data_IF_339995777415
#
_entry.id   IF_339995777415
#
_cell.length_a   1.000
_cell.length_b   1.000
_cell.length_c   1.000
_cell.angle_alpha   90.00
_cell.angle_beta   90.00
_cell.angle_gamma   90.00
#
_symmetry.space_group_name_H-M   'P 1'
#
loop_
_entity.id
_entity.type
_entity.pdbx_description
1 polymer ?
#
# COMPACT_ATOMS: atom_id res chain seq x y z
N UNK A 1 2.91 0.32 6.61
CA UNK A 1 3.06 1.47 7.50
C UNK A 1 1.71 2.37 8.36
N UNK A 2 2.45 2.67 9.77
CA UNK A 2 1.35 3.56 10.45
C UNK A 2 1.27 4.95 10.47
N UNK A 3 0.29 5.51 10.25
CA UNK A 3 0.33 6.70 10.36
C UNK A 3 1.76 7.48 10.84
N UNK A 4 1.71 7.33 11.87
CA UNK A 4 2.66 7.90 12.85
C UNK A 4 4.73 7.40 12.27
N UNK A 5 4.68 6.18 11.84
CA UNK A 5 5.83 5.62 11.08
C UNK A 5 5.98 6.30 10.11
N UNK A 6 5.17 6.88 9.21
CA UNK A 6 5.14 7.37 7.91
C UNK A 6 5.45 9.12 8.34
N UNK A 7 4.47 9.51 9.53
CA UNK A 7 4.76 10.93 9.58
C UNK A 7 6.19 11.25 9.85
N UNK A 8 6.62 10.34 10.79
CA UNK A 8 8.50 10.09 11.10
C UNK A 8 9.51 9.51 10.23
N UNK A 9 9.30 9.06 9.52
CA UNK A 9 10.09 8.61 7.89
C UNK A 9 9.97 9.72 6.62
N UNK A 10 8.63 10.67 6.84
CA UNK A 10 8.54 11.51 5.59
C UNK A 10 8.86 12.91 6.33
N UNK A 11 9.43 12.88 7.84
CA UNK A 11 9.33 14.35 7.64
C UNK A 11 11.64 13.60 7.37
N UNK A 12 11.85 12.73 7.26
CA UNK A 12 13.26 12.60 7.02
C UNK A 12 13.18 12.81 5.57
N UNK A 13 12.19 12.20 4.82
CA UNK A 13 12.11 12.19 3.24
C UNK A 13 12.18 13.62 2.68
N UNK A 14 11.24 14.28 3.44
CA UNK A 14 10.97 15.42 3.76
C UNK A 14 11.30 16.77 2.91
N UNK A 15 12.62 16.59 3.78
CA UNK A 15 13.82 17.99 3.59
C UNK A 15 14.21 17.17 1.78
N UNK A 16 14.02 16.00 1.56
CA UNK A 16 14.44 15.88 0.16
C UNK A 16 12.68 15.75 -0.97
N UNK A 17 11.53 15.59 -0.22
CA UNK A 17 10.48 14.83 -1.19
C UNK A 17 10.12 16.51 -2.14
N UNK A 18 10.65 17.30 -1.86
CA UNK A 18 10.42 18.46 -2.63
C UNK A 18 11.25 18.73 -3.70
N UNK A 19 11.98 17.79 -4.03
CA UNK A 19 13.34 17.54 -4.69
C UNK A 19 12.66 16.57 -5.45
N UNK A 20 12.24 15.47 -5.30
CA UNK A 20 12.26 14.18 -5.54
C UNK A 20 10.46 13.82 -6.27
N UNK A 21 9.49 14.80 -5.86
CA UNK A 21 7.86 14.78 -6.45
C UNK A 21 8.32 16.29 -6.16
N UNK A 22 7.95 17.11 -7.13
CA UNK A 22 7.64 18.50 -7.85
C UNK A 22 6.52 18.55 -7.05
N UNK A 23 5.55 17.92 -7.66
CA UNK A 23 3.97 18.43 -7.57
C UNK A 23 3.42 17.75 -6.40
N UNK A 24 2.41 18.53 -5.78
CA UNK A 24 1.96 17.69 -4.15
C UNK A 24 0.75 16.77 -4.79
N UNK A 25 0.22 16.24 -6.00
CA UNK A 25 -0.55 15.03 -6.71
C UNK A 25 0.13 14.06 -6.30
N UNK A 26 1.45 14.24 -6.64
CA UNK A 26 2.60 12.66 -6.42
C UNK A 26 3.09 12.71 -5.33
N UNK A 27 3.13 13.48 -4.38
CA UNK A 27 3.42 13.44 -3.09
C UNK A 27 1.94 12.57 -2.37
N UNK A 28 0.87 12.89 -2.63
CA UNK A 28 0.07 12.26 -2.03
C UNK A 28 -0.79 11.36 -2.60
N UNK A 29 -0.22 10.90 -4.10
CA UNK A 29 -0.32 9.40 -4.27
C UNK A 29 0.65 8.38 -3.61
N UNK A 30 1.54 8.78 -3.67
CA UNK A 30 3.08 8.18 -2.96
C UNK A 30 2.99 7.91 -1.58
N UNK A 31 2.31 9.20 -0.76
CA UNK A 31 1.53 8.69 0.33
C UNK A 31 0.72 8.06 0.32
N UNK A 32 -0.15 7.66 -0.06
CA UNK A 32 -1.65 6.62 -0.19
C UNK A 32 -1.00 5.76 -0.66
N UNK A 33 -0.18 5.00 -1.41
CA UNK A 33 0.65 3.74 -1.78
C UNK A 33 1.20 3.28 -0.78
N UNK A 34 1.88 3.87 0.11
CA UNK A 34 3.14 3.74 1.41
C UNK A 34 2.29 3.45 2.54
N UNK A 35 0.87 3.61 2.37
CA UNK A 35 0.04 3.24 3.97
C UNK A 35 -0.08 1.51 3.62
N UNK A 36 -0.67 0.97 5.03
CA UNK A 36 -0.92 -0.33 5.20
C UNK A 36 -2.14 -0.29 3.89
N UNK A 37 -2.51 -1.55 3.13
CA UNK A 37 -3.64 -2.15 2.66
C UNK A 37 -4.98 -1.78 2.52
N UNK A 38 -5.38 -1.18 4.23
CA UNK A 38 -6.43 -1.37 4.65
C UNK A 38 -7.07 0.36 4.83
N UNK A 39 -6.03 1.32 5.24
CA UNK A 39 -5.95 2.87 4.71
C UNK A 39 -5.67 3.37 3.59
N UNK A 40 -5.09 2.66 2.59
CA UNK A 40 -4.54 2.86 1.53
C UNK A 40 -6.29 2.73 0.50
N UNK A 41 -6.77 1.55 0.91
CA UNK A 41 -7.65 1.38 -0.28
C UNK A 41 -9.12 2.50 0.31
N UNK A 42 -9.12 2.67 1.43
CA UNK A 42 -10.19 3.94 2.24
C UNK A 42 -9.63 5.12 1.60
N UNK A 43 -8.59 5.49 1.43
CA UNK A 43 -7.97 6.62 0.58
C UNK A 43 -7.28 7.24 -0.36
N UNK A 44 -7.32 6.11 -1.20
CA UNK A 44 -7.38 6.21 -2.34
C UNK A 44 -8.24 7.26 -3.11
N UNK A 45 -9.53 6.92 -2.96
CA UNK A 45 -10.52 7.82 -3.43
C UNK A 45 -10.33 9.65 -3.50
N UNK A 46 -9.70 9.85 -2.10
CA UNK A 46 -9.53 11.14 -2.01
C UNK A 46 -8.16 11.63 -2.88
N UNK A 47 -7.08 10.51 -3.01
CA UNK A 47 -5.72 10.91 -3.90
C UNK A 47 -6.32 11.70 -4.97
N UNK A 48 -7.75 10.46 -5.20
CA UNK A 48 -7.83 10.82 -6.86
C UNK A 48 -8.69 12.03 -7.45
N UNK A 49 -9.37 12.80 -6.26
CA UNK A 49 -10.43 13.64 -6.15
C UNK A 49 -9.59 15.11 -6.36
N UNK A 50 -7.93 15.09 -5.90
CA UNK A 50 -7.13 15.78 -6.12
C UNK A 50 -7.49 16.61 -4.98
N UNK A 51 -7.74 16.28 -4.06
CA UNK A 51 -7.46 17.16 -2.63
C UNK A 51 -6.00 16.89 -1.80
N UNK A 52 -6.01 18.33 -0.99
CA UNK A 52 -4.58 18.33 -1.00
C UNK A 52 -3.61 17.27 0.20
N UNK A 53 -2.60 17.59 0.11
CA UNK A 53 -1.80 16.28 1.07
C UNK A 53 -1.99 16.70 2.03
N UNK A 54 -2.32 17.74 3.04
CA UNK A 54 -2.68 17.75 3.81
C UNK A 54 -3.52 17.13 4.57
N UNK A 55 -5.11 17.64 3.44
CA UNK A 55 -6.22 16.48 4.01
C UNK A 55 -6.52 15.38 3.46
N UNK A 56 -5.64 14.87 3.15
CA UNK A 56 -5.30 13.37 2.73
C UNK A 56 -4.87 12.80 3.74
N UNK A 57 -3.77 13.70 4.40
CA UNK A 57 -3.08 13.03 5.67
C UNK A 57 -4.05 12.80 6.71
N UNK A 58 -4.94 14.30 6.98
CA UNK A 58 -5.90 14.49 8.51
C UNK A 58 -6.29 13.74 8.17
N UNK A 59 -7.56 13.01 7.11
CA UNK A 59 -8.42 12.19 6.70
C UNK A 59 -7.62 10.56 7.06
N UNK A 60 -6.64 10.30 6.79
CA UNK A 60 -6.25 9.24 7.26
C UNK A 60 -5.68 8.95 8.38
N UNK A 61 -5.48 9.88 9.23
CA UNK A 61 -5.32 9.75 10.75
C UNK A 61 -6.46 9.40 11.52
N UNK A 62 -7.66 10.58 10.98
CA UNK A 62 -9.12 10.14 11.50
C UNK A 62 -9.35 8.50 11.16
N UNK A 63 -9.09 7.98 10.16
CA UNK A 63 -9.49 6.63 9.84
C UNK A 63 -9.04 5.23 10.69
N UNK A 64 -7.01 5.80 10.76
CA UNK A 64 -6.26 4.64 12.07
C UNK A 64 -7.17 5.38 13.25
N UNK A 65 -7.28 6.37 13.48
CA UNK A 65 -7.82 6.65 15.08
C UNK A 65 -9.33 5.79 15.12
N UNK A 66 -10.42 6.00 13.95
CA UNK A 66 -11.24 4.77 14.54
C UNK A 66 -10.97 3.59 14.13
N UNK A 67 -10.13 2.78 13.26
CA UNK A 67 -9.85 1.59 13.23
C UNK A 67 -9.28 1.23 14.88
N UNK A 68 -8.47 1.78 15.44
CA UNK A 68 -7.68 1.51 16.23
C UNK A 68 -8.89 1.91 17.90
N UNK A 69 -9.95 2.54 17.35
CA UNK A 69 -11.19 2.68 18.36
C UNK A 69 -11.55 1.74 18.26
N UNK A 70 -12.04 0.88 17.15
CA UNK A 70 -12.50 -0.18 16.66
C UNK A 70 -12.20 -1.16 17.93
N UNK A 71 -11.21 -2.06 17.40
CA UNK A 71 -10.19 -2.60 17.73
C UNK A 71 -10.16 -2.74 19.39
N UNK A 72 -10.05 -1.61 19.88
CA UNK A 72 -9.76 -1.78 21.30
C UNK A 72 -11.08 -2.03 21.94
N UNK A 73 -12.25 -1.75 21.20
CA UNK A 73 -13.39 -2.34 21.82
C UNK A 73 -13.81 -3.50 21.81
N UNK A 74 -13.41 -3.86 20.47
CA UNK A 74 -13.35 -5.57 20.01
C UNK A 74 -12.54 -6.77 21.42
N UNK A 75 -10.99 -5.54 21.59
CA UNK A 75 -10.68 -6.31 22.34
C UNK A 75 -10.76 -6.37 23.63
N UNK A 76 -11.96 -5.39 24.23
CA UNK A 76 -12.42 -5.46 26.11
C UNK A 76 -13.60 -6.52 25.93
N UNK A 77 -14.11 -6.35 24.94
CA UNK A 77 -15.13 -7.59 24.54
C UNK A 77 -14.93 -8.69 24.62
N UNK A 78 -13.42 -9.07 24.04
CA UNK A 78 -13.36 -10.87 24.22
C UNK A 78 -12.54 -10.94 25.34
N UNK A 79 -12.18 -10.09 25.95
CA UNK A 79 -11.14 -10.15 27.39
C UNK A 79 -12.98 -10.08 28.51
N UNK A 80 -13.36 -9.22 28.54
CA UNK A 80 -14.85 -9.76 28.96
C UNK A 80 -15.58 -10.89 29.12
N UNK A 81 -15.80 -11.68 27.89
CA UNK A 81 -15.63 -12.76 27.72
C UNK A 81 -15.15 -13.97 28.34
N UNK A 82 -14.10 -13.59 27.64
CA UNK A 82 -12.94 -14.74 28.59
C UNK A 82 -13.15 -14.94 30.38
N UNK A 83 -13.48 -13.53 31.12
CA UNK A 83 -13.51 -13.88 32.27
C UNK A 83 -14.77 -14.44 32.61
N UNK A 84 -15.97 -14.44 31.96
CA UNK A 84 -17.01 -14.58 32.08
C UNK A 84 -17.07 -16.28 31.82
N UNK A 85 -16.80 -16.96 30.72
CA UNK A 85 -16.36 -17.85 30.66
C UNK A 85 -15.31 -18.89 32.03
N UNK A 86 -14.19 -18.08 32.31
CA UNK A 86 -14.10 -18.70 33.38
C UNK A 86 -14.71 -18.65 34.61
N UNK A 87 -15.24 -17.56 34.95
CA UNK A 87 -16.27 -17.20 36.19
C UNK A 87 -17.30 -18.70 35.81
N UNK A 88 -17.68 -19.29 34.64
CA UNK A 88 -18.55 -20.42 34.53
C UNK A 88 -18.16 -21.69 34.82
N UNK A 89 -16.68 -21.62 34.16
CA UNK A 89 -15.92 -22.82 34.96
C UNK A 89 -15.72 -22.93 35.88
N UNK A 90 -15.52 -22.05 37.29
CA UNK A 90 -15.33 -21.87 38.17
C UNK A 90 -16.75 -22.24 38.73
N UNK A 91 -17.79 -21.77 38.65
CA UNK A 91 -19.22 -22.05 39.50
C UNK A 91 -20.10 -23.29 39.11
N UNK A 92 -19.24 -23.88 37.70
CA UNK A 92 -19.48 -25.46 37.29
C UNK A 92 -18.72 -26.32 38.17
N UNK A 93 -17.27 -26.19 38.63
CA UNK A 93 -16.77 -27.26 39.69
C UNK A 93 -17.13 -26.70 41.03
N UNK A 94 -18.01 -25.75 41.53
CA UNK A 94 -18.65 -25.57 42.67
C UNK A 94 -19.89 -26.26 42.92
N UNK A 95 -20.62 -26.31 42.06
CA UNK A 95 -21.71 -26.97 41.61
C UNK A 95 -21.39 -28.51 41.68
N UNK A 96 -20.10 -29.00 42.06
CA UNK A 96 -20.17 -30.60 41.88
C UNK A 96 -20.29 -31.35 43.72
N UNK A 97 -21.06 -30.06 44.29
CA UNK A 97 -21.21 -30.73 46.07
C UNK A 97 -22.67 -30.39 46.46
N UNK A 98 -23.01 -29.83 45.67
CA UNK A 98 -24.74 -30.01 46.12
C UNK A 98 -25.59 -30.31 45.26
N UNK A 99 -26.65 -30.76 45.84
CA UNK A 99 -28.00 -31.57 45.89
C UNK A 99 -28.17 -31.51 44.04
N UNK A 100 -28.67 -32.28 43.58
CA UNK A 100 -28.62 -32.72 42.25
C UNK A 100 -30.15 -32.30 42.12
N UNK A 101 -31.26 -31.90 42.48
CA UNK A 101 -32.01 -30.45 42.16
C UNK A 101 -31.74 -29.14 42.08
N UNK A 102 -30.84 -28.79 43.04
CA UNK A 102 -30.66 -27.82 42.29
C UNK A 102 -29.37 -27.10 41.39
N UNK A 103 -28.47 -28.54 41.29
CA UNK A 103 -27.88 -28.27 39.75
C UNK A 103 -28.77 -28.19 38.64
N UNK A 104 -29.76 -29.33 38.17
CA UNK A 104 -30.78 -29.20 37.33
C UNK A 104 -31.46 -27.53 37.09
N UNK A 105 -31.85 -27.04 38.18
CA UNK A 105 -32.48 -25.91 38.25
C UNK A 105 -31.77 -24.80 37.60
N UNK A 106 -30.78 -25.02 38.18
CA UNK A 106 -29.55 -23.84 37.73
C UNK A 106 -28.73 -24.21 36.14
N UNK A 107 -29.00 -25.71 36.03
CA UNK A 107 -28.40 -26.11 34.29
C UNK A 107 -29.79 -24.89 33.21
N UNK A 108 -30.73 -25.54 33.69
CA UNK A 108 -31.91 -24.87 32.94
C UNK A 108 -32.26 -23.83 32.95
N UNK A 109 -31.97 -22.28 33.89
CA UNK A 109 -31.33 -21.17 34.38
C UNK A 109 -30.54 -20.72 32.93
N UNK A 110 -29.29 -22.00 33.11
CA UNK A 110 -28.00 -21.02 32.49
C UNK A 110 -28.25 -21.53 30.68
N UNK A 111 -29.40 -22.06 30.49
CA UNK A 111 -29.41 -22.55 28.75
C UNK A 111 -30.71 -21.29 28.70
N UNK A 112 -31.77 -21.34 29.28
CA UNK A 112 -32.84 -19.97 29.16
C UNK A 112 -31.72 -18.99 28.88
N UNK A 113 -30.53 -18.36 29.77
CA UNK A 113 -30.30 -17.29 29.67
C UNK A 113 -28.96 -17.04 28.31
N UNK A 114 -28.73 -18.34 28.10
CA UNK A 114 -27.52 -18.57 26.71
C UNK A 114 -28.64 -18.30 25.60
N UNK A 115 -29.43 -19.09 25.55
CA UNK A 115 -30.98 -18.95 24.54
C UNK A 115 -30.94 -17.33 24.50
N UNK A 116 -31.39 -16.51 25.40
CA UNK A 116 -31.46 -15.38 25.08
C UNK A 116 -30.58 -14.25 24.79
N UNK A 117 -29.35 -15.04 25.12
CA UNK A 117 -28.13 -13.95 24.35
C UNK A 117 -28.07 -14.23 22.99
N UNK A 118 -28.02 -15.33 22.93
CA UNK A 118 -27.94 -16.15 21.31
C UNK A 118 -29.02 -15.22 20.40
N UNK A 119 -30.64 -15.26 20.92
CA UNK A 119 -31.31 -14.43 20.30
C UNK A 119 -31.23 -13.06 19.90
N UNK A 120 -30.25 -11.95 20.99
CA UNK A 120 -30.15 -10.62 21.45
C UNK A 120 -28.98 -10.50 20.41
N UNK A 121 -27.76 -11.77 19.71
CA UNK A 121 -26.97 -11.60 18.98
C UNK A 121 -27.77 -11.48 17.46
N UNK A 122 -28.25 -11.92 17.60
CA UNK A 122 -29.54 -12.70 16.03
C UNK A 122 -30.25 -11.05 15.63
N UNK A 123 -30.63 -10.53 16.51
CA UNK A 123 -31.35 -9.17 16.22
C UNK A 123 -30.48 -8.02 16.41
N UNK A 124 -29.21 -8.28 16.82
CA UNK A 124 -28.06 -6.98 16.85
C UNK A 124 -27.76 -7.18 15.03
N UNK A 125 -27.74 -8.60 14.56
CA UNK A 125 -27.03 -8.94 12.99
C UNK A 125 -28.16 -8.42 12.41
N UNK A 126 -29.50 -8.70 12.53
CA UNK A 126 -30.98 -8.32 11.71
C UNK A 126 -30.94 -6.37 11.72
N UNK A 127 -30.25 -6.11 12.50
CA UNK A 127 -30.58 -4.51 12.47
C UNK A 127 -29.28 -3.99 11.78
N UNK A 128 -28.14 -4.74 11.86
CA UNK A 128 -27.03 -4.47 10.92
C UNK A 128 -27.26 -4.65 9.40
N UNK A 129 -27.57 -5.79 9.14
CA UNK A 129 -28.01 -6.13 7.39
C UNK A 129 -29.14 -5.04 7.29
N UNK A 130 -30.34 -4.82 7.72
CA UNK A 130 -31.25 -3.85 7.81
C UNK A 130 -30.77 -2.42 7.65
N UNK A 131 -30.07 -2.10 8.34
CA UNK A 131 -29.11 -1.19 8.70
C UNK A 131 -28.44 -0.13 6.91
N UNK A 132 -28.21 -1.60 6.54
CA UNK A 132 -26.88 -1.55 5.39
C UNK A 132 -28.05 -1.57 4.37
N UNK A 133 -28.80 -2.56 3.73
CA UNK A 133 -29.71 -2.73 2.67
C UNK A 133 -30.40 -1.27 2.90
N UNK A 134 -31.06 -0.59 3.94
CA UNK A 134 -31.31 0.83 3.82
C UNK A 134 -30.56 1.91 3.33
N UNK A 135 -29.11 2.14 3.83
CA UNK A 135 -28.04 2.25 2.90
C UNK A 135 -27.76 2.45 1.48
N UNK A 136 -28.01 1.02 1.03
CA UNK A 136 -27.79 0.45 -0.28
C UNK A 136 -29.00 1.58 -1.27
N UNK A 137 -30.08 1.02 -0.89
CA UNK A 137 -31.56 1.36 -1.03
C UNK A 137 -31.20 2.79 -1.17
N UNK A 138 -30.72 4.16 -0.53
CA UNK A 138 -30.56 5.10 -0.59
C UNK A 138 -29.78 5.94 -1.22
N UNK A 139 -28.65 5.06 -1.77
CA UNK A 139 -27.77 5.42 -2.59
C UNK A 139 -27.99 4.74 -4.01
N UNK A 140 -28.80 3.91 -4.57
CA UNK A 140 -29.28 3.32 -5.93
C UNK A 140 -30.64 3.76 -6.10
N UNK A 141 -31.42 4.76 -5.07
CA UNK A 141 -32.63 5.23 -5.47
C UNK A 141 -32.88 6.53 -6.43
N UNK A 142 -31.63 7.34 -6.60
CA UNK A 142 -31.50 8.22 -7.01
C UNK A 142 -30.60 8.35 -8.88
N UNK A 143 -30.29 6.94 -8.67
CA UNK A 143 -29.99 6.65 -9.91
C UNK A 143 -31.23 5.96 -10.74
N UNK A 144 -32.10 5.18 -10.53
CA UNK A 144 -33.38 4.68 -10.88
C UNK A 144 -34.67 6.17 -11.05
N UNK A 145 -33.87 6.98 -10.27
CA UNK A 145 -35.05 8.39 -10.69
C UNK A 145 -35.03 9.37 -11.60
N UNK A 146 -33.25 9.24 -11.99
CA UNK A 146 -32.67 9.94 -13.48
C UNK A 146 -32.67 9.46 -14.59
N UNK A 147 -34.37 9.43 -15.59
CA UNK A 147 -34.01 8.97 -16.82
C UNK A 147 -33.06 9.24 -17.58
N UNK A 148 -32.06 8.43 -18.30
CA UNK A 148 -30.82 7.90 -19.33
C UNK A 148 -29.94 9.60 -19.71
N UNK A 149 -28.97 9.24 -19.47
CA UNK A 149 -28.01 9.78 -20.55
C UNK A 149 -26.81 9.42 -20.33
N UNK A 150 -26.33 7.79 -20.71
CA UNK A 150 -24.86 7.73 -21.24
C UNK A 150 -23.91 7.41 -20.71
N UNK A 151 -23.86 7.47 -18.67
CA UNK A 151 -22.84 7.78 -18.26
C UNK A 151 -22.46 6.57 -17.32
N UNK A 152 -23.88 5.79 -16.97
CA UNK A 152 -24.08 5.21 -15.91
C UNK A 152 -23.68 3.72 -15.56
N UNK A 153 -22.75 3.13 -16.15
CA UNK A 153 -22.19 1.84 -16.03
C UNK A 153 -21.03 1.92 -15.24
N UNK A 154 -20.00 2.58 -14.67
CA UNK A 154 -18.99 2.60 -13.98
C UNK A 154 -19.35 2.71 -12.63
N UNK A 155 -20.54 3.18 -12.07
CA UNK A 155 -20.88 3.49 -10.61
C UNK A 155 -21.80 1.90 -9.92
N UNK A 156 -22.08 1.15 -10.77
CA UNK A 156 -22.67 -0.33 -10.86
C UNK A 156 -21.27 -1.34 -10.40
N UNK A 157 -20.55 -1.74 -11.05
CA UNK A 157 -19.52 -2.30 -10.48
C UNK A 157 -18.18 -1.78 -9.39
N UNK A 158 -18.90 -0.53 -9.11
CA UNK A 158 -17.70 -0.12 -7.68
C UNK A 158 -18.80 -0.36 -6.63
N UNK A 159 -20.34 -0.61 -6.54
CA UNK A 159 -21.24 -1.15 -5.70
C UNK A 159 -21.02 -2.50 -5.55
N UNK A 160 -21.12 -2.99 -6.45
CA UNK A 160 -20.40 -4.79 -6.63
C UNK A 160 -19.61 -5.34 -6.10
N UNK A 161 -18.42 -4.32 -5.90
CA UNK A 161 -17.16 -4.58 -5.02
C UNK A 161 -17.28 -4.76 -3.83
N UNK A 162 -17.70 -3.62 -3.34
CA UNK A 162 -18.66 -3.58 -1.84
C UNK A 162 -19.12 -4.55 -1.01
N UNK A 163 -20.05 -5.25 -2.27
CA UNK A 163 -21.04 -6.01 -1.54
C UNK A 163 -20.84 -7.63 -1.53
N UNK A 164 -18.94 -7.62 -2.05
CA UNK A 164 -18.16 -9.20 -1.95
C UNK A 164 -17.37 -8.72 -1.23
N UNK A 165 -16.73 -8.01 -0.29
CA UNK A 165 -16.27 -7.78 0.44
C UNK A 165 -16.74 -7.76 1.55
N UNK A 166 -17.74 -7.83 1.96
CA UNK A 166 -18.64 -8.30 3.58
C UNK A 166 -18.96 -9.68 3.23
N UNK A 167 -19.01 -10.21 2.17
CA UNK A 167 -19.15 -11.76 2.36
C UNK A 167 -18.08 -12.42 2.77
N UNK A 168 -16.91 -11.84 2.44
CA UNK A 168 -15.38 -12.24 2.67
C UNK A 168 -14.96 -12.19 4.31
N UNK A 169 -15.91 -11.40 4.59
CA UNK A 169 -15.73 -11.35 6.83
C UNK A 169 -16.43 -11.89 7.34
N UNK A 170 -17.62 -13.12 6.98
CA UNK A 170 -18.66 -13.75 7.39
C UNK A 170 -18.32 -15.32 6.50
N UNK A 171 -17.48 -15.94 6.83
CA UNK A 171 -17.06 -17.59 6.32
C UNK A 171 -18.45 -18.56 6.33
N UNK A 172 -19.31 -18.39 5.31
CA UNK A 172 -20.25 -19.05 4.83
C UNK A 172 -19.74 -19.89 3.44
N UNK A 173 -19.10 -20.93 3.57
CA UNK A 173 -19.27 -21.99 2.21
C UNK A 173 -19.69 -21.42 1.23
N UNK A 174 -19.70 -20.99 -0.13
CA UNK A 174 -20.39 -21.79 -0.94
C UNK A 174 -20.16 -22.59 -2.19
N UNK A 175 -21.56 -23.26 -2.28
CA UNK A 175 -21.72 -24.21 -3.43
C UNK A 175 -21.44 -24.06 -4.74
N UNK A 176 -20.32 -24.83 -5.46
CA UNK A 176 -20.06 -24.60 -7.14
C UNK A 176 -21.51 -24.31 -7.50
N UNK A 177 -21.62 -23.38 -8.78
CA UNK A 177 -22.49 -23.48 -9.95
C UNK A 177 -21.58 -23.06 -10.83
N UNK A 178 -21.26 -24.06 -11.71
CA UNK A 178 -20.71 -23.97 -12.89
C UNK A 178 -20.59 -22.76 -14.02
N UNK A 179 -19.78 -21.65 -13.97
CA UNK A 179 -19.63 -20.97 -15.10
C UNK A 179 -18.12 -21.10 -15.59
N UNK A 180 -18.46 -21.03 -17.05
CA UNK A 180 -17.05 -21.68 -18.16
C UNK A 180 -15.93 -20.83 -17.47
N UNK A 181 -15.21 -21.47 -17.11
CA UNK A 181 -13.56 -20.91 -16.91
C UNK A 181 -12.93 -19.73 -18.16
N UNK A 182 -12.91 -18.91 -17.81
CA UNK A 182 -11.87 -17.51 -18.11
C UNK A 182 -10.90 -17.88 -16.98
N UNK A 183 -9.81 -18.45 -16.86
CA UNK A 183 -9.09 -18.19 -16.17
C UNK A 183 -7.97 -17.08 -15.35
N UNK A 184 -8.52 -16.19 -14.68
CA UNK A 184 -8.18 -14.83 -14.08
C UNK A 184 -6.78 -15.70 -13.30
N UNK A 185 -5.82 -15.18 -13.74
CA UNK A 185 -4.28 -15.31 -12.93
C UNK A 185 -4.40 -15.14 -11.66
N UNK A 186 -4.04 -15.82 -10.44
CA UNK A 186 -3.87 -15.55 -9.54
C UNK A 186 -3.18 -14.38 -8.79
N UNK A 187 -4.38 -14.06 -8.54
CA UNK A 187 -3.96 -12.72 -7.62
C UNK A 187 -2.76 -12.87 -6.84
N UNK A 188 -2.11 -11.74 -6.54
CA UNK A 188 -0.32 -12.01 -5.89
C UNK A 188 -1.05 -11.79 -4.36
N UNK A 189 -0.48 -13.08 -3.67
CA UNK A 189 -0.59 -12.99 -1.87
C UNK A 189 -0.02 -11.86 -1.19
N UNK A 190 -0.54 -11.77 -0.35
CA UNK A 190 0.07 -10.31 0.40
C UNK A 190 1.61 -10.58 0.47
N UNK A 191 2.22 -12.07 0.67
CA UNK A 191 3.85 -11.98 0.74
C UNK A 191 4.26 -11.35 -0.61
N UNK A 192 3.47 -12.16 -1.15
CA UNK A 192 4.22 -11.54 -2.83
C UNK A 192 4.37 -9.92 -2.76
N UNK A 193 3.64 -9.30 -2.76
CA UNK A 193 3.20 -8.03 -2.58
C UNK A 193 4.07 -6.87 -1.70
N UNK A 194 4.30 -7.62 -0.31
CA UNK A 194 5.26 -7.03 0.28
C UNK A 194 7.09 -7.66 -0.17
N UNK A 195 6.74 -8.48 -0.81
CA UNK A 195 8.46 -8.82 -1.28
C UNK A 195 8.41 -8.04 -2.45
N UNK A 196 7.55 -7.31 -3.40
CA UNK A 196 7.80 -6.50 -3.88
C UNK A 196 7.69 -5.42 -4.04
N UNK A 197 6.91 -4.71 -2.73
CA UNK A 197 7.51 -3.13 -2.32
C UNK A 197 8.65 -3.20 -1.10
N UNK A 198 9.22 -4.42 -0.91
CA UNK A 198 10.31 -4.62 -0.34
C UNK A 198 11.67 -4.05 -1.26
N UNK A 199 11.52 -4.88 -2.55
CA UNK A 199 11.94 -4.91 -4.07
C UNK A 199 12.04 -3.22 -4.63
N UNK A 200 10.83 -2.54 -4.65
CA UNK A 200 10.81 -1.29 -4.67
C UNK A 200 11.43 -0.54 -3.59
N UNK A 201 11.46 -0.70 -2.74
CA UNK A 201 12.07 -0.07 -1.14
C UNK A 201 13.48 0.37 -1.35
N UNK A 202 14.05 -1.17 -1.95
CA UNK A 202 15.64 -1.13 -1.76
C UNK A 202 15.82 -0.62 -2.69
N UNK A 203 15.71 -1.06 -4.07
CA UNK A 203 15.54 -0.06 -5.68
C UNK A 203 15.04 1.09 -5.31
N UNK A 204 14.74 2.04 -4.62
CA UNK A 204 14.43 3.52 -4.06
C UNK A 204 15.79 3.68 -3.34
N UNK A 205 15.46 3.06 -2.54
CA UNK A 205 16.87 3.47 -1.58
C UNK A 205 18.37 3.49 -1.85
N UNK A 206 18.36 2.26 -3.07
CA UNK A 206 19.95 2.19 -3.91
C UNK A 206 19.64 3.36 -4.64
N UNK A 207 18.33 3.32 -5.80
CA UNK A 207 18.30 5.17 -6.51
C UNK A 207 18.65 6.56 -5.34
N UNK A 208 18.07 6.51 -4.44
CA UNK A 208 17.95 7.87 -3.35
C UNK A 208 19.70 7.78 -3.00
N UNK A 209 19.91 6.82 -2.93
CA UNK A 209 21.52 6.53 -2.29
C UNK A 209 22.82 6.79 -3.62
N UNK A 210 22.18 6.44 -4.37
CA UNK A 210 22.94 6.51 -5.85
C UNK A 210 22.82 8.06 -6.03
N UNK A 211 21.63 8.57 -6.09
CA UNK A 211 21.35 10.36 -6.02
C UNK A 211 22.17 10.79 -5.02
N UNK A 212 22.42 10.50 -3.82
CA UNK A 212 22.70 11.13 -2.61
C UNK A 212 24.49 11.01 -2.72
N UNK A 213 24.95 9.98 -3.26
CA UNK A 213 26.43 10.24 -3.69
C UNK A 213 26.82 10.41 -4.85
N UNK A 214 25.59 10.38 -6.21
CA UNK A 214 26.35 11.35 -7.12
C UNK A 214 26.07 13.05 -7.18
N UNK A 215 25.25 13.55 -5.93
CA UNK A 215 25.28 14.79 -5.36
C UNK A 215 27.04 15.30 -4.63
N UNK A 216 27.95 14.17 -4.43
CA UNK A 216 28.95 14.06 -4.22
C UNK A 216 30.16 13.85 -5.69
N UNK A 217 29.43 14.19 -7.01
CA UNK A 217 30.13 14.64 -7.98
C UNK A 217 30.95 16.28 -8.32
N UNK A 218 31.68 15.88 -7.30
CA UNK A 218 32.89 17.15 -7.49
C UNK A 218 32.89 17.79 -8.71
N UNK A 219 32.69 18.76 -9.09
CA UNK A 219 32.83 19.64 -10.08
C UNK A 219 34.08 19.82 -11.35
N UNK A 220 34.73 19.23 -10.81
CA UNK A 220 35.76 18.80 -10.99
C UNK A 220 35.94 17.54 -11.65
N UNK A 221 35.64 16.77 -11.63
CA UNK A 221 35.57 15.48 -12.02
C UNK A 221 34.83 15.09 -13.82
N UNK A 222 36.39 14.49 -14.68
CA UNK A 222 35.78 14.02 -15.72
C UNK A 222 34.31 13.36 -16.17
N UNK A 223 33.35 13.20 -17.15
CA UNK A 223 32.40 12.82 -17.43
C UNK A 223 32.74 11.15 -17.53
N UNK A 224 33.86 10.70 -17.85
CA UNK A 224 34.51 9.14 -18.04
C UNK A 224 34.46 8.81 -16.79
N UNK A 225 35.53 9.67 -15.54
CA UNK A 225 35.34 9.61 -14.00
C UNK A 225 33.85 9.13 -13.13
N UNK A 226 32.83 9.92 -13.81
CA UNK A 226 31.47 9.73 -13.12
C UNK A 226 30.78 8.89 -13.43
N UNK A 227 31.18 8.52 -14.88
CA UNK A 227 30.34 7.14 -15.55
C UNK A 227 30.45 6.04 -14.74
N UNK A 228 32.01 5.86 -14.70
CA UNK A 228 32.49 4.74 -13.65
C UNK A 228 32.06 4.46 -12.69
N UNK A 229 32.33 5.57 -11.73
CA UNK A 229 31.09 5.46 -10.52
C UNK A 229 29.63 5.10 -10.55
N UNK A 230 29.40 5.66 -11.46
CA UNK A 230 27.98 5.43 -11.81
C UNK A 230 27.57 4.39 -11.81
N UNK A 231 28.56 3.22 -12.66
CA UNK A 231 28.63 1.97 -12.69
C UNK A 231 28.59 1.24 -12.03
N UNK A 232 29.86 1.62 -10.75
CA UNK A 232 29.93 0.80 -9.34
C UNK A 232 28.82 0.77 -8.77
N UNK A 233 28.03 1.64 -8.59
CA UNK A 233 26.84 1.39 -7.70
C UNK A 233 25.36 0.72 -8.88
N UNK A 234 25.70 0.70 -9.97
CA UNK A 234 24.33 -0.14 -10.19
C UNK A 234 25.08 -1.41 -10.45
N UNK A 235 26.80 -1.94 -10.03
CA UNK A 235 27.18 -3.28 -9.97
C UNK A 235 26.52 -4.25 -8.98
N UNK A 236 25.50 -3.75 -7.51
CA UNK A 236 25.02 -4.69 -7.14
C UNK A 236 24.02 -4.93 -7.34
N UNK A 237 23.16 -4.47 -8.34
CA UNK A 237 22.16 -4.39 -8.71
C UNK A 237 22.03 -4.72 -10.13
N UNK A 238 22.15 -6.11 -10.56
CA UNK A 238 21.93 -6.12 -12.19
C UNK A 238 20.12 -6.36 -12.69
N UNK A 239 19.96 -6.30 -11.85
CA UNK A 239 18.27 -6.28 -12.53
C UNK A 239 17.37 -5.81 -11.28
N UNK A 240 17.81 -4.62 -11.20
CA UNK A 240 17.27 -3.00 -10.30
C UNK A 240 15.64 -2.98 -10.79
N UNK A 241 15.25 -3.99 -12.04
CA UNK A 241 13.71 -3.56 -12.34
C UNK A 241 13.60 -1.72 -13.02
N UNK A 242 14.34 -1.18 -12.73
CA UNK A 242 14.05 -0.19 -13.96
C UNK A 242 14.67 0.07 -15.40
N UNK A 243 13.92 0.50 -16.08
CA UNK A 243 14.28 0.62 -17.44
C UNK A 243 14.87 1.69 -17.60
N UNK A 244 16.04 1.29 -18.99
CA UNK A 244 17.36 1.65 -19.37
C UNK A 244 16.94 3.41 -19.62
N UNK A 245 16.34 4.06 -19.70
CA UNK A 245 15.60 5.29 -20.00
C UNK A 245 15.88 6.29 -18.53
N UNK A 246 15.31 5.50 -17.29
CA UNK A 246 15.33 5.89 -16.22
C UNK A 246 16.93 5.81 -15.51
N UNK A 247 17.55 4.58 -15.67
CA UNK A 247 18.89 5.04 -15.44
C UNK A 247 19.73 5.96 -15.98
N UNK A 248 19.23 5.74 -17.14
CA UNK A 248 20.14 7.18 -17.98
C UNK A 248 19.64 8.92 -17.59
N UNK A 249 18.20 9.04 -17.66
CA UNK A 249 17.97 10.10 -16.66
C UNK A 249 18.60 10.58 -15.02
N UNK A 250 18.87 9.38 -14.58
CA UNK A 250 19.48 9.77 -13.50
C UNK A 250 21.03 10.09 -13.51
N UNK A 251 21.60 9.38 -14.29
CA UNK A 251 22.79 9.17 -14.60
C UNK A 251 22.96 10.88 -15.06
N UNK A 252 22.26 11.68 -16.22
CA UNK A 252 22.13 12.95 -16.85
C UNK A 252 21.81 14.15 -15.60
N UNK A 253 20.76 13.71 -14.63
CA UNK A 253 20.46 14.30 -13.86
C UNK A 253 21.74 14.64 -12.70
N UNK A 254 22.61 13.68 -12.14
CA UNK A 254 23.69 13.59 -11.22
C UNK A 254 24.81 14.99 -12.09
N UNK A 255 25.09 14.47 -13.24
CA UNK A 255 25.51 15.68 -14.12
C UNK A 255 25.36 17.22 -13.52
N UNK A 256 27.20 17.78 -13.44
CA UNK A 256 27.08 19.28 -13.74
C UNK A 256 26.93 20.22 -14.44
N UNK A 257 26.43 21.11 -14.69
CA UNK A 257 25.70 21.90 -16.11
C UNK A 257 27.15 21.78 -16.67
N UNK A 258 28.24 21.76 -16.99
CA UNK A 258 29.44 21.96 -17.36
C UNK A 258 29.68 20.36 -18.32
N UNK A 259 29.60 19.68 -17.58
CA UNK A 259 29.09 17.96 -17.96
C UNK A 259 27.83 17.84 -18.50
N UNK A 260 26.98 18.07 -18.32
CA UNK A 260 25.60 17.86 -18.79
C UNK A 260 26.02 18.45 -20.28
N UNK A 261 26.44 19.85 -20.51
CA UNK A 261 26.82 20.53 -21.65
C UNK A 261 27.90 19.69 -22.76
N UNK A 262 28.83 19.15 -22.23
CA UNK A 262 30.00 18.01 -22.74
C UNK A 262 29.17 16.67 -23.35
N UNK A 263 27.99 16.35 -22.31
CA UNK A 263 27.53 15.50 -22.87
C UNK A 263 26.23 15.76 -24.33
N UNK A 264 25.92 16.76 -23.62
CA UNK A 264 25.16 16.57 -25.17
C UNK A 264 25.84 17.19 -26.37
N UNK A 265 27.41 17.86 -26.23
CA UNK A 265 27.80 17.88 -27.59
C UNK A 265 28.51 16.65 -28.06
N UNK A 266 28.52 15.80 -27.31
CA UNK A 266 29.14 14.34 -27.55
C UNK A 266 28.21 13.33 -28.23
N UNK A 267 26.38 13.11 -27.96
CA UNK A 267 25.43 12.98 -29.24
C UNK A 267 24.53 13.92 -30.04
N UNK A 268 24.67 13.57 -30.75
CA UNK A 268 23.96 14.43 -32.29
C UNK A 268 22.36 14.75 -31.30
N UNK A 269 21.31 15.38 -30.94
CA UNK A 269 20.26 15.58 -30.87
C UNK A 269 20.10 15.49 -29.16
N UNK A 270 21.58 15.80 -28.66
CA UNK A 270 21.33 15.37 -27.11
C UNK A 270 21.50 14.21 -26.57
N UNK A 271 22.10 13.81 -25.18
CA UNK A 271 21.87 12.53 -24.40
C UNK A 271 20.66 11.70 -24.53
N UNK A 272 20.20 12.42 -23.59
CA UNK A 272 18.80 11.97 -23.51
C UNK A 272 17.78 10.98 -24.50
N UNK A 273 17.87 11.78 -25.91
CA UNK A 273 17.06 11.18 -27.16
C UNK A 273 18.05 10.03 -27.37
N UNK A 274 18.97 9.84 -27.12
CA UNK A 274 20.28 8.09 -27.63
C UNK A 274 19.28 7.23 -26.91
N UNK A 275 19.38 5.87 -27.91
CA UNK A 275 19.37 4.60 -26.93
C UNK A 275 20.33 4.61 -25.72
N UNK A 276 20.18 3.70 -24.77
CA UNK A 276 20.83 3.37 -23.59
C UNK A 276 22.15 2.79 -23.89
N UNK A 277 21.96 1.93 -24.89
CA UNK A 277 22.87 0.65 -25.27
C UNK A 277 24.34 1.57 -25.99
N UNK A 278 24.10 2.49 -27.23
CA UNK A 278 24.57 3.59 -27.91
C UNK A 278 25.54 4.65 -26.96
N UNK A 279 24.73 4.60 -25.79
CA UNK A 279 25.66 5.81 -24.79
C UNK A 279 26.63 5.02 -23.89
N UNK A 280 26.00 4.18 -23.32
CA UNK A 280 26.75 3.15 -22.39
C UNK A 280 27.88 2.82 -23.24
N UNK A 281 28.24 2.04 -24.45
CA UNK A 281 29.29 2.27 -25.12
C UNK A 281 30.27 3.19 -25.72
N UNK A 282 29.35 4.42 -26.08
CA UNK A 282 30.50 5.54 -26.08
C UNK A 282 31.19 5.89 -24.86
N UNK A 283 30.56 6.27 -23.30
CA UNK A 283 31.36 6.19 -22.12
C UNK A 283 32.14 5.11 -22.17
N UNK A 284 31.98 3.73 -21.95
CA UNK A 284 33.07 3.00 -22.04
C UNK A 284 33.85 2.89 -22.97
N UNK A 285 33.85 3.53 -24.08
CA UNK A 285 35.24 3.33 -24.97
C UNK A 285 35.70 4.40 -24.41
N UNK A 286 35.38 5.84 -24.05
CA UNK A 286 36.09 6.53 -23.45
C UNK A 286 37.04 6.37 -22.22
N UNK A 287 36.83 5.48 -21.57
CA UNK A 287 36.93 5.08 -19.78
C UNK A 287 37.92 4.19 -20.42
N UNK A 288 37.69 3.41 -21.69
CA UNK A 288 38.73 2.59 -21.97
C UNK A 288 40.23 2.86 -22.55
N UNK A 289 39.58 4.48 -23.06
CA UNK A 289 40.76 4.81 -24.09
C UNK A 289 41.76 5.66 -23.17
N UNK A 290 41.16 6.27 -21.79
CA UNK A 290 41.73 7.20 -21.21
C UNK A 290 42.99 6.01 -20.05
N UNK A 291 42.70 4.38 -19.99
CA UNK A 291 43.36 3.50 -19.46
C UNK A 291 44.71 3.46 -20.32
N UNK A 292 44.48 3.18 -21.51
CA UNK A 292 45.36 2.84 -22.47
C UNK A 292 46.80 4.28 -22.82
N UNK A 293 46.36 5.35 -22.83
CA UNK A 293 46.84 6.14 -22.58
C UNK A 293 47.54 6.47 -21.41
N UNK A 294 47.27 6.29 -20.14
CA UNK A 294 48.11 5.96 -18.86
C UNK A 294 49.07 4.96 -18.77
N UNK A 295 48.67 3.99 -19.63
CA UNK A 295 49.98 2.92 -19.84
C UNK A 295 50.99 3.02 -20.90
N UNK A 296 50.51 3.83 -21.30
CA UNK A 296 52.25 4.64 -22.49
C UNK A 296 52.86 5.87 -21.97
N UNK A 297 52.84 6.33 -20.49
CA UNK A 297 53.45 7.00 -19.86
C UNK A 297 54.06 6.29 -18.80
#
# INVERSE_FOLDING_TARGET
MTISEYDTRFHELSRHAAMILPTEQKRTFCFVHGLRLQLCIKTESMASMGRSFLDVIDHTRTMEEIHRKAQGVLANSTTTMASLVGLFKQLSRTQRASNLVEVVLVQVRLQEAYILVLWAMVAILLKFILLKAAQLVSTVAPLVRGGAQGQGCKALVSAEVEASDVFIIVGLGRHEVQLERVNPSPSPSHSARESEWAKAEAVLHAATRCLRETVLIRGDETLQAMWLKFQAVLQPCPTHGMTDKVILESFYRGLGPDNRSNADQLFAGGMLHQPYEVIAELLDGMVEANKETKKKQ
#
